data_IF_852239548547
#
_entry.id   IF_852239548547
#
_cell.length_a   1.000
_cell.length_b   1.000
_cell.length_c   1.000
_cell.angle_alpha   90.00
_cell.angle_beta   90.00
_cell.angle_gamma   90.00
#
_symmetry.space_group_name_H-M   'P 1'
#
loop_
_entity.id
_entity.type
_entity.pdbx_description
1 polymer ?
#
# COMPACT_ATOMS: atom_id res chain seq x y z
N UNK A 1 -26.18 -19.64 33.38
CA UNK A 1 -26.30 -20.46 32.08
C UNK A 1 -26.82 -19.22 31.30
N UNK A 2 -27.73 -18.68 31.00
CA UNK A 2 -28.26 -17.41 30.22
C UNK A 2 -27.00 -16.09 29.99
N UNK A 3 -26.38 -16.03 30.86
CA UNK A 3 -25.57 -14.91 31.05
C UNK A 3 -24.01 -15.21 29.89
N UNK A 4 -24.12 -16.72 29.79
CA UNK A 4 -22.65 -16.95 29.16
C UNK A 4 -23.13 -17.02 27.83
N UNK A 5 -24.28 -16.99 27.14
CA UNK A 5 -24.59 -17.16 26.27
C UNK A 5 -23.81 -15.40 25.79
N UNK A 6 -25.25 -15.08 26.06
CA UNK A 6 -24.29 -13.53 25.25
C UNK A 6 -22.76 -12.98 25.37
N UNK A 7 -22.37 -13.63 26.59
CA UNK A 7 -21.09 -13.16 26.96
C UNK A 7 -19.95 -14.10 25.67
N UNK A 8 -20.09 -15.31 25.47
CA UNK A 8 -19.72 -15.84 24.33
C UNK A 8 -19.67 -15.25 23.12
N UNK A 9 -20.90 -15.15 22.77
CA UNK A 9 -21.41 -14.13 21.70
C UNK A 9 -20.48 -12.85 21.15
N UNK A 10 -20.75 -12.13 22.62
CA UNK A 10 -19.76 -10.90 22.44
C UNK A 10 -17.92 -10.76 22.61
N UNK A 11 -17.56 -12.17 23.05
CA UNK A 11 -15.99 -12.46 23.03
C UNK A 11 -15.82 -12.28 21.60
N UNK A 12 -16.64 -13.21 20.80
CA UNK A 12 -16.34 -14.14 19.00
C UNK A 12 -16.40 -12.74 18.40
N UNK A 13 -17.62 -11.76 18.82
CA UNK A 13 -17.12 -10.42 17.91
C UNK A 13 -16.31 -9.63 18.39
N UNK A 14 -15.74 -9.44 19.59
CA UNK A 14 -14.51 -8.90 19.59
C UNK A 14 -13.44 -9.44 19.58
N UNK A 15 -13.14 -11.25 19.09
CA UNK A 15 -12.23 -11.58 18.57
C UNK A 15 -12.16 -11.23 17.45
N UNK A 16 -13.12 -11.22 16.07
CA UNK A 16 -12.76 -10.82 14.95
C UNK A 16 -12.83 -9.59 14.48
N UNK A 17 -12.89 -8.84 15.57
CA UNK A 17 -12.75 -7.07 15.58
C UNK A 17 -11.31 -6.97 15.76
N UNK A 18 -10.95 -7.76 16.92
CA UNK A 18 -9.28 -7.62 17.12
C UNK A 18 -8.09 -8.09 15.76
N UNK A 19 -9.39 -8.90 15.59
CA UNK A 19 -7.75 -9.84 14.56
C UNK A 19 -7.82 -8.55 13.15
N UNK A 20 -8.93 -7.85 12.96
CA UNK A 20 -8.86 -6.53 11.90
C UNK A 20 -8.14 -5.44 12.37
N UNK A 21 -8.11 -5.22 13.78
CA UNK A 21 -7.61 -4.21 14.26
C UNK A 21 -5.56 -4.38 14.49
N UNK A 22 -5.66 -6.45 14.40
CA UNK A 22 -4.13 -6.04 14.49
C UNK A 22 -4.12 -6.26 13.11
N UNK A 23 -4.29 -6.33 12.13
CA UNK A 23 -3.72 -6.37 10.12
C UNK A 23 -3.92 -4.26 10.62
N UNK A 24 -4.57 -3.46 10.75
CA UNK A 24 -4.34 -2.58 11.10
C UNK A 24 -3.28 -1.57 11.43
N UNK A 25 -3.16 -2.53 12.99
CA UNK A 25 -2.03 -1.88 13.64
C UNK A 25 -0.69 -2.61 12.76
N UNK A 26 -0.35 -3.29 12.13
CA UNK A 26 0.26 -4.26 11.60
C UNK A 26 1.08 -3.19 10.10
N UNK A 27 -0.33 -2.69 9.89
CA UNK A 27 0.46 -1.98 8.42
C UNK A 27 0.85 -0.66 9.10
N UNK A 28 0.25 -0.21 10.16
CA UNK A 28 0.40 1.32 11.07
C UNK A 28 2.23 1.10 11.15
N UNK A 29 2.20 0.24 11.62
CA UNK A 29 3.74 -0.52 12.50
C UNK A 29 4.84 -0.08 11.47
N UNK A 30 4.60 -0.85 9.87
CA UNK A 30 5.59 -0.77 9.35
C UNK A 30 5.65 0.76 8.81
N UNK A 31 4.41 0.91 8.63
CA UNK A 31 4.12 2.23 8.18
C UNK A 31 5.17 3.56 8.86
N UNK A 32 4.94 3.63 9.93
CA UNK A 32 6.33 4.27 11.12
C UNK A 32 7.32 3.67 10.98
N UNK A 33 7.78 2.74 10.64
CA UNK A 33 8.94 2.16 10.61
C UNK A 33 9.68 2.66 9.41
N UNK A 34 8.75 2.55 8.25
CA UNK A 34 9.43 3.30 7.20
C UNK A 34 9.84 5.01 7.14
N UNK A 35 9.12 5.42 7.59
CA UNK A 35 9.19 6.73 7.44
C UNK A 35 10.05 7.27 8.34
N UNK A 36 10.83 6.26 9.13
CA UNK A 36 11.49 6.73 9.99
C UNK A 36 12.90 6.74 9.87
N UNK A 37 13.01 5.91 8.36
CA UNK A 37 13.81 5.74 7.80
C UNK A 37 14.63 6.84 6.58
N UNK A 38 15.64 7.17 6.96
CA UNK A 38 15.91 8.36 5.85
C UNK A 38 16.10 7.60 4.37
N UNK A 39 15.20 7.63 3.45
CA UNK A 39 15.09 6.90 1.97
C UNK A 39 16.00 8.29 0.58
N UNK A 40 16.67 7.27 0.22
CA UNK A 40 17.42 8.14 -1.15
C UNK A 40 17.18 9.32 -1.83
N UNK A 41 16.82 9.71 -2.42
CA UNK A 41 15.98 10.93 -3.17
C UNK A 41 16.82 10.32 -4.61
N UNK A 42 16.67 9.99 -5.36
CA UNK A 42 17.23 9.99 -6.28
C UNK A 42 17.11 11.57 -7.49
N UNK A 43 17.34 12.04 -8.49
CA UNK A 43 17.11 13.11 -9.61
C UNK A 43 15.53 12.79 -10.19
N UNK A 44 15.19 11.62 -10.12
CA UNK A 44 13.76 11.54 -11.00
C UNK A 44 12.63 10.69 -9.74
N UNK A 45 12.98 10.90 -9.04
CA UNK A 45 11.93 10.07 -7.59
C UNK A 45 12.18 10.50 -6.65
N UNK A 46 10.99 10.56 -5.57
CA UNK A 46 11.14 11.15 -4.53
C UNK A 46 9.94 10.63 -4.24
N UNK A 47 10.25 9.28 -2.79
CA UNK A 47 9.69 8.71 -1.71
C UNK A 47 8.70 9.28 -1.07
N UNK A 48 7.82 9.66 -1.28
CA UNK A 48 6.63 9.91 0.08
C UNK A 48 6.71 9.34 1.56
N UNK A 49 5.98 9.85 2.42
CA UNK A 49 5.22 9.10 3.69
C UNK A 49 4.60 7.86 3.25
N UNK A 50 4.98 6.56 3.89
CA UNK A 50 3.80 5.79 3.49
C UNK A 50 2.75 5.97 4.79
N UNK A 51 1.75 5.26 3.87
CA UNK A 51 0.28 5.53 5.40
C UNK A 51 -0.35 4.30 5.39
N UNK A 52 -1.48 4.28 5.91
CA UNK A 52 -2.78 2.79 5.59
C UNK A 52 -4.25 3.61 5.43
N UNK A 53 -4.78 2.92 4.65
CA UNK A 53 -6.12 2.82 4.89
C UNK A 53 -6.52 1.18 5.14
N UNK A 54 -6.78 1.66 6.51
CA UNK A 54 -7.27 -0.06 7.11
C UNK A 54 -5.95 -0.66 7.16
N UNK A 55 -6.24 -1.99 6.61
CA UNK A 55 -4.97 -2.85 6.21
C UNK A 55 -4.25 -2.67 4.98
N UNK A 56 -4.64 -2.00 4.28
CA UNK A 56 -3.71 -1.50 3.20
C UNK A 56 -2.61 -0.49 2.98
N UNK A 57 -1.38 -1.06 3.17
CA UNK A 57 -0.08 -0.14 3.21
C UNK A 57 0.11 0.61 1.83
N UNK A 58 0.15 1.69 1.87
CA UNK A 58 0.50 2.37 1.00
C UNK A 58 1.56 3.62 0.82
N UNK A 59 2.49 3.22 -0.34
CA UNK A 59 3.29 3.98 -0.80
C UNK A 59 3.13 4.77 -1.62
N UNK A 60 3.73 5.97 -2.00
CA UNK A 60 3.14 7.54 -2.57
C UNK A 60 5.04 7.45 -2.80
N UNK A 61 5.18 8.01 -4.61
CA UNK A 61 6.14 8.66 -4.91
C UNK A 61 5.78 9.74 -6.15
N UNK A 62 6.89 10.83 -6.30
CA UNK A 62 6.68 11.72 -6.91
C UNK A 62 7.48 11.33 -7.97
N UNK A 63 7.33 11.69 -9.08
CA UNK A 63 8.16 11.78 -10.06
C UNK A 63 8.66 13.26 -10.79
N UNK A 64 10.28 13.65 -10.40
CA UNK A 64 10.75 14.65 -10.54
C UNK A 64 11.22 14.83 -12.05
N UNK A 65 11.28 16.24 -12.33
CA UNK A 65 12.06 16.27 -13.92
C UNK A 65 10.89 15.81 -15.07
N UNK A 66 9.70 15.44 -14.82
CA UNK A 66 8.79 15.07 -15.84
C UNK A 66 7.89 16.22 -16.10
N UNK A 67 7.46 16.51 -17.43
CA UNK A 67 6.85 17.41 -17.98
C UNK A 67 5.52 16.05 -18.40
N UNK A 68 4.67 15.83 -17.73
CA UNK A 68 3.53 14.91 -18.17
C UNK A 68 2.97 15.32 -19.83
N UNK A 69 2.48 16.53 -19.71
CA UNK A 69 2.21 17.12 -21.15
C UNK A 69 2.86 16.48 -22.63
N UNK A 70 4.27 16.38 -22.26
CA UNK A 70 4.85 16.41 -23.12
C UNK A 70 4.81 14.70 -23.58
N UNK A 71 4.25 14.13 -22.48
CA UNK A 71 4.92 12.37 -22.42
C UNK A 71 4.05 11.91 -23.99
N UNK A 72 4.03 11.16 -24.55
CA UNK A 72 3.35 10.20 -25.52
C UNK A 72 1.91 9.53 -24.87
N UNK A 73 0.98 10.07 -25.81
CA UNK A 73 -0.70 9.65 -25.55
C UNK A 73 -0.62 8.04 -24.97
N UNK A 74 0.26 7.17 -25.92
CA UNK A 74 0.35 5.68 -25.45
C UNK A 74 1.33 5.61 -24.42
N UNK A 75 2.12 6.25 -24.21
CA UNK A 75 3.12 5.70 -22.58
C UNK A 75 1.63 6.05 -21.66
N UNK A 76 1.25 7.50 -21.40
CA UNK A 76 0.32 7.25 -20.44
C UNK A 76 -0.70 6.05 -20.23
N UNK A 77 -1.40 5.95 -21.78
CA UNK A 77 -2.20 5.14 -21.48
C UNK A 77 -1.60 3.65 -20.75
N UNK A 78 -0.83 3.30 -21.30
CA UNK A 78 -0.23 2.31 -20.79
C UNK A 78 0.80 2.64 -19.23
N UNK A 79 0.73 3.67 -19.05
CA UNK A 79 1.80 3.92 -17.33
C UNK A 79 0.97 2.97 -16.22
N UNK A 80 -0.01 3.01 -15.57
CA UNK A 80 -0.14 2.06 -15.10
C UNK A 80 -0.05 0.34 -15.18
N UNK A 81 -0.19 0.00 -16.42
CA UNK A 81 -0.04 -1.57 -16.80
C UNK A 81 1.29 -1.55 -16.62
N UNK A 82 2.23 -0.67 -17.08
CA UNK A 82 4.07 -0.51 -17.15
C UNK A 82 4.73 -0.88 -15.48
N UNK A 83 4.03 0.23 -15.17
CA UNK A 83 4.04 0.42 -13.15
C UNK A 83 3.86 -0.81 -12.87
N UNK A 84 2.58 -1.56 -12.55
CA UNK A 84 2.05 -2.56 -12.17
C UNK A 84 3.49 -3.72 -12.20
N UNK A 85 3.54 -4.37 -14.06
CA UNK A 85 4.21 -5.26 -13.64
C UNK A 85 6.14 -4.38 -13.62
N UNK A 86 6.41 -3.29 -13.62
CA UNK A 86 7.94 -2.82 -13.57
C UNK A 86 7.45 -3.07 -11.28
N UNK A 87 6.45 -3.06 -10.61
CA UNK A 87 6.47 -2.88 -9.16
C UNK A 87 6.43 -4.09 -8.19
N UNK A 88 5.98 -5.11 -9.26
CA UNK A 88 5.45 -6.77 -8.51
C UNK A 88 6.21 -7.28 -8.19
N UNK A 89 7.61 -7.65 -8.10
CA UNK A 89 8.34 -8.11 -7.65
C UNK A 89 8.90 -7.28 -5.89
N UNK A 90 9.02 -6.35 -6.31
CA UNK A 90 9.31 -5.41 -5.16
C UNK A 90 7.76 -5.17 -3.90
N UNK A 91 6.56 -5.10 -4.63
CA UNK A 91 5.66 -4.99 -4.10
C UNK A 91 5.30 -6.45 -3.03
N UNK A 92 5.62 -7.65 -3.91
CA UNK A 92 5.16 -8.77 -3.45
C UNK A 92 6.13 -9.65 -2.64
N UNK A 93 7.53 -9.15 -2.85
CA UNK A 93 8.59 -9.33 -1.53
C UNK A 93 7.86 -8.62 0.13
N UNK A 94 7.74 -7.25 -0.58
CA UNK A 94 7.30 -6.85 0.76
C UNK A 94 6.20 -7.30 1.21
N UNK A 95 4.98 -7.56 0.57
CA UNK A 95 3.63 -7.86 1.36
C UNK A 95 3.69 -9.48 2.03
N UNK A 96 5.01 -10.35 1.70
CA UNK A 96 5.11 -11.41 2.28
C UNK A 96 5.75 -10.98 3.79
N UNK A 97 7.34 -10.63 3.30
CA UNK A 97 7.78 -9.68 4.56
C UNK A 97 6.99 -9.19 5.58
N UNK A 98 6.39 -8.62 5.37
CA UNK A 98 5.35 -7.94 5.97
C UNK A 98 3.96 -8.37 6.52
N UNK A 99 3.83 -9.50 6.05
CA UNK A 99 2.37 -10.48 6.49
C UNK A 99 1.39 -9.30 5.82
N UNK A 100 1.70 -8.27 4.84
CA UNK A 100 0.38 -7.52 4.91
C UNK A 100 -0.95 -8.01 3.82
N UNK A 101 -2.08 -7.82 4.07
CA UNK A 101 -2.85 -8.29 2.98
C UNK A 101 -2.96 -7.45 1.41
N UNK A 102 -2.96 -6.43 1.84
CA UNK A 102 -2.84 -4.95 0.46
C UNK A 102 -2.13 -4.10 0.54
N UNK A 103 -1.35 -3.86 -0.30
CA UNK A 103 -0.45 -2.66 -0.77
C UNK A 103 -0.70 -1.81 -1.89
N UNK A 104 -1.03 -0.91 -1.63
CA UNK A 104 -1.09 0.57 -2.69
C UNK A 104 0.14 1.29 -3.21
N UNK A 105 0.19 1.41 -3.86
CA UNK A 105 1.08 2.14 -4.69
C UNK A 105 0.57 3.53 -5.48
N UNK A 106 1.00 4.72 -5.45
CA UNK A 106 0.41 5.87 -5.89
C UNK A 106 1.44 6.62 -6.36
N UNK A 107 1.40 7.13 -7.76
CA UNK A 107 2.53 7.51 -8.39
C UNK A 107 1.85 9.25 -8.88
N UNK A 108 2.68 10.20 -8.40
CA UNK A 108 2.41 11.89 -8.17
C UNK A 108 3.47 12.25 -9.20
N UNK A 109 2.75 13.26 -9.80
CA UNK A 109 4.06 14.45 -10.51
C UNK A 109 3.71 15.69 -9.25
N UNK A 110 5.13 16.54 -9.53
CA UNK A 110 5.60 17.50 -8.63
C UNK A 110 4.55 18.38 -8.58
N UNK A 111 3.71 18.56 -9.10
CA UNK A 111 2.69 19.44 -8.97
C UNK A 111 1.32 18.95 -7.94
N UNK A 112 1.66 17.75 -7.71
CA UNK A 112 0.60 16.86 -6.81
C UNK A 112 -0.67 16.32 -7.48
N UNK A 113 -0.71 16.47 -8.54
CA UNK A 113 -1.34 15.30 -9.41
C UNK A 113 -0.94 13.72 -9.53
N UNK A 114 -1.94 13.16 -9.34
CA UNK A 114 -1.95 11.69 -9.00
C UNK A 114 -1.99 11.16 -10.28
N UNK A 115 -0.93 10.60 -11.35
CA UNK A 115 -1.26 9.65 -11.97
C UNK A 115 -1.17 8.27 -12.77
N UNK A 116 -1.19 8.02 -11.07
CA UNK A 116 -1.56 6.74 -10.72
C UNK A 116 -1.77 5.79 -9.84
N UNK A 117 -2.42 4.97 -9.66
CA UNK A 117 -2.99 4.19 -8.31
C UNK A 117 -3.29 2.76 -7.95
N UNK A 118 -2.58 2.32 -8.26
CA UNK A 118 -2.40 0.83 -7.81
C UNK A 118 -2.86 -0.43 -6.34
N UNK A 119 -3.31 -1.09 -6.56
CA UNK A 119 -3.70 -2.08 -5.36
C UNK A 119 -3.24 -3.18 -6.05
N UNK A 120 -2.69 -3.90 -4.61
CA UNK A 120 -2.02 -5.46 -5.13
C UNK A 120 -2.47 -6.27 -4.17
N UNK A 121 -3.24 -7.43 -4.25
CA UNK A 121 -3.60 -8.21 -3.36
C UNK A 121 -2.75 -9.08 -3.10
N UNK A 122 -2.88 -10.18 -1.97
CA UNK A 122 -2.11 -11.32 -1.85
C UNK A 122 -2.18 -12.41 -2.96
N UNK A 123 -3.67 -12.39 -3.51
CA UNK A 123 -3.64 -13.06 -4.84
C UNK A 123 -2.69 -12.62 -5.92
N UNK A 124 -2.31 -11.21 -6.15
CA UNK A 124 -2.04 -10.91 -7.08
C UNK A 124 -0.25 -11.08 -7.24
N UNK A 125 0.13 -12.01 -6.01
CA UNK A 125 1.34 -12.00 -5.40
C UNK A 125 1.80 -13.38 -5.72
N UNK A 126 0.60 -14.01 -5.84
CA UNK A 126 0.11 -16.06 -5.44
C UNK A 126 0.24 -16.07 -3.98
N UNK A 127 0.26 -15.40 -2.58
CA UNK A 127 0.39 -15.67 -1.54
C UNK A 127 -0.73 -16.43 -0.91
N UNK A 128 -2.02 -16.60 -1.64
CA UNK A 128 -3.21 -17.31 -0.85
C UNK A 128 -3.50 -18.42 -0.88
#
# INVERSE_FOLDING_TARGET
>A
MKKFIPALFGVFICTAALASDIDAERCKALADAVNGRSHPETEDIKLGAATCEGDKFIVSMTLKNVIWDKVDPKIKQNFERVLRADRQKDVCETMKAGSLNRIGVRQFLQSGEKIADLTYTRSDCGLE
#
